data_IF_660940810124
#
_entry.id   IF_660940810124
#
_cell.length_a   1.000
_cell.length_b   1.000
_cell.length_c   1.000
_cell.angle_alpha   90.00
_cell.angle_beta   90.00
_cell.angle_gamma   90.00
#
_symmetry.space_group_name_H-M   'P 1'
#
loop_
_entity.id
_entity.type
_entity.pdbx_description
1 polymer ?
#
# COMPACT_ATOMS: atom_id res chain seq x y z
N UNK A 1 13.19 1.09 -7.06
CA UNK A 1 13.02 -0.13 -7.77
C UNK A 1 11.99 0.08 -8.74
N UNK A 2 10.62 0.41 -7.85
CA UNK A 2 9.39 0.66 -9.14
C UNK A 2 9.77 1.93 -10.26
N UNK A 3 10.46 2.61 -10.21
CA UNK A 3 10.86 4.07 -11.12
C UNK A 3 11.36 3.16 -12.08
N UNK A 4 11.98 2.14 -11.72
CA UNK A 4 13.10 1.19 -13.37
C UNK A 4 12.19 0.37 -13.74
N UNK A 5 10.87 0.11 -13.75
CA UNK A 5 10.05 -1.26 -13.82
C UNK A 5 10.03 -1.19 -15.94
N UNK A 6 9.57 -1.83 -16.24
CA UNK A 6 10.06 -1.60 -17.96
C UNK A 6 8.53 -0.64 -18.53
N UNK A 7 8.15 -0.38 -19.65
CA UNK A 7 7.48 0.15 -20.28
C UNK A 7 6.51 -1.01 -20.07
N UNK A 8 5.54 0.05 -19.66
CA UNK A 8 3.96 -0.92 -19.60
C UNK A 8 3.83 -1.89 -18.49
N UNK A 9 4.65 -2.38 -17.07
CA UNK A 9 4.53 -2.50 -16.33
C UNK A 9 4.20 -1.55 -15.21
N UNK A 10 2.61 -1.51 -14.58
CA UNK A 10 2.67 -0.90 -13.55
C UNK A 10 2.77 -1.18 -12.20
N UNK A 11 3.21 -0.47 -11.53
CA UNK A 11 3.27 -0.47 -9.83
C UNK A 11 2.21 -0.11 -9.13
N UNK A 12 1.81 -0.60 -8.12
CA UNK A 12 0.43 0.09 -7.49
C UNK A 12 1.10 -0.22 -6.04
N UNK A 13 0.64 0.22 -5.37
CA UNK A 13 0.63 0.07 -3.56
C UNK A 13 -0.78 0.31 -3.20
N UNK A 14 -1.20 -0.79 -2.59
CA UNK A 14 -2.71 -0.80 -1.80
C UNK A 14 -2.62 -1.41 -0.66
N UNK A 15 -3.37 -0.80 0.08
CA UNK A 15 -2.98 -0.97 1.79
C UNK A 15 -3.75 -2.70 2.17
N UNK A 16 -2.81 -3.36 2.78
CA UNK A 16 -3.57 -4.67 3.36
C UNK A 16 -4.83 -4.58 4.16
N UNK A 17 -6.07 -5.23 4.14
CA UNK A 17 -6.91 -4.97 4.68
C UNK A 17 -7.76 -5.98 4.92
N UNK A 18 -6.68 -7.06 5.97
CA UNK A 18 -7.02 -7.95 6.36
C UNK A 18 -8.26 -8.56 7.67
N UNK A 19 -8.08 -7.15 8.47
CA UNK A 19 -9.15 -7.87 9.53
C UNK A 19 -10.35 -5.78 9.55
N UNK A 20 -10.90 -5.45 10.45
CA UNK A 20 -12.05 -4.04 10.16
C UNK A 20 -10.40 -3.50 10.54
N UNK A 21 -10.24 -3.44 11.64
CA UNK A 21 -9.29 -2.74 12.49
C UNK A 21 -7.97 -1.98 11.30
N UNK A 22 -7.82 -2.75 10.60
CA UNK A 22 -7.10 -2.01 9.12
C UNK A 22 -7.93 -1.39 8.34
N UNK A 23 -8.91 -1.16 8.21
CA UNK A 23 -9.85 -0.58 7.34
C UNK A 23 -9.65 0.99 7.69
N UNK A 24 -9.12 1.94 8.94
CA UNK A 24 -9.32 2.96 8.86
C UNK A 24 -8.11 3.86 8.69
N UNK A 25 -6.81 2.61 8.71
CA UNK A 25 -5.51 3.19 8.32
C UNK A 25 -5.49 2.99 6.61
N UNK A 26 -6.35 2.49 5.95
CA UNK A 26 -6.67 2.41 4.13
C UNK A 26 -7.52 3.73 4.08
N UNK A 27 -8.08 3.96 4.79
CA UNK A 27 -9.05 5.21 4.84
C UNK A 27 -7.95 6.60 4.49
N UNK A 28 -7.47 6.51 5.35
CA UNK A 28 -6.40 7.54 5.66
C UNK A 28 -5.53 7.34 4.46
N UNK A 29 -5.01 6.88 4.30
CA UNK A 29 -3.93 6.44 3.12
C UNK A 29 -4.71 6.70 1.72
N UNK A 30 -6.34 6.47 1.18
CA UNK A 30 -6.29 7.09 0.28
C UNK A 30 -7.05 7.92 -0.22
N UNK A 31 -7.08 9.02 1.62
CA UNK A 31 -7.99 10.17 1.57
C UNK A 31 -6.54 11.26 1.43
N UNK A 32 -5.63 10.69 1.47
CA UNK A 32 -3.69 11.53 1.13
C UNK A 32 -3.85 11.39 -0.26
N UNK A 33 -4.08 9.98 -0.52
CA UNK A 33 -3.86 10.00 -2.27
C UNK A 33 -4.73 11.08 -2.79
N UNK A 34 -6.30 11.12 -2.56
CA UNK A 34 -7.06 11.32 -3.08
C UNK A 34 -6.72 13.29 -2.96
N UNK A 35 -6.37 13.94 -2.22
CA UNK A 35 -6.01 15.04 -1.83
C UNK A 35 -5.13 15.20 -2.06
N UNK A 36 -4.07 14.98 -1.88
CA UNK A 36 -2.57 15.28 -2.21
C UNK A 36 -1.40 14.29 -2.72
N UNK A 37 -1.79 13.30 -3.82
CA UNK A 37 -0.83 12.56 -3.88
C UNK A 37 0.61 12.34 -3.85
N UNK A 38 1.05 13.93 -4.71
CA UNK A 38 2.25 14.20 -4.16
C UNK A 38 2.86 14.39 -2.48
N UNK A 39 2.24 14.29 -1.64
CA UNK A 39 2.13 13.90 -0.31
C UNK A 39 1.99 12.91 0.47
N UNK A 40 2.05 11.70 -0.17
CA UNK A 40 1.47 9.97 0.37
C UNK A 40 2.91 9.42 1.16
N UNK A 41 4.22 9.96 0.36
CA UNK A 41 5.14 8.98 0.70
C UNK A 41 5.15 10.13 2.43
N UNK A 42 5.94 11.42 2.05
CA UNK A 42 5.59 11.65 3.46
C UNK A 42 4.81 11.87 4.83
N UNK A 43 3.89 11.62 4.29
CA UNK A 43 2.45 11.46 5.05
C UNK A 43 2.68 10.01 5.77
N UNK A 44 2.84 9.10 4.53
CA UNK A 44 3.08 7.16 5.45
C UNK A 44 3.97 7.17 6.05
N UNK A 45 5.35 8.06 5.79
CA UNK A 45 7.14 7.69 7.12
C UNK A 45 6.28 8.73 8.16
N UNK A 46 5.61 9.73 7.77
CA UNK A 46 5.12 10.70 9.11
C UNK A 46 4.38 9.63 9.95
N UNK A 47 3.57 8.98 9.26
CA UNK A 47 2.44 7.92 10.22
C UNK A 47 2.78 6.81 10.67
N UNK A 48 3.95 6.24 9.80
CA UNK A 48 4.86 5.38 10.96
C UNK A 48 5.80 5.52 11.90
N UNK A 49 6.01 6.56 11.98
CA UNK A 49 6.59 6.86 13.12
C UNK A 49 5.89 7.66 14.07
N UNK A 50 4.61 7.98 14.26
CA UNK A 50 3.35 8.29 14.98
C UNK A 50 3.41 6.71 15.90
N UNK A 51 2.86 6.14 14.53
CA UNK A 51 2.66 4.43 15.45
C UNK A 51 3.33 3.91 16.01
N UNK A 52 4.67 4.11 15.43
CA UNK A 52 6.01 2.68 15.88
C UNK A 52 6.54 3.65 17.17
N UNK A 53 7.06 4.71 16.91
CA UNK A 53 7.85 5.61 17.89
C UNK A 53 7.14 5.89 18.71
N UNK A 54 6.26 6.96 19.08
CA UNK A 54 5.63 8.03 19.62
C UNK A 54 4.01 7.06 19.92
N UNK A 55 4.10 5.69 19.75
CA UNK A 55 3.00 4.98 20.09
C UNK A 55 1.53 5.55 20.10
N UNK A 56 1.20 6.06 19.10
CA UNK A 56 0.00 6.73 18.93
C UNK A 56 -1.36 5.30 18.31
N UNK A 57 -2.11 6.05 18.97
CA UNK A 57 -3.03 4.53 18.65
C UNK A 57 -3.37 4.74 16.92
N UNK A 58 -3.44 3.44 16.58
CA UNK A 58 -3.72 3.08 15.00
C UNK A 58 -5.40 3.17 14.77
N UNK A 59 -6.16 3.23 15.61
CA UNK A 59 -8.09 3.06 15.42
C UNK A 59 -8.25 4.65 15.26
N UNK A 60 -7.49 5.36 15.90
CA UNK A 60 -7.68 7.04 16.04
C UNK A 60 -7.78 7.83 14.90
N UNK A 61 -8.75 8.66 14.65
CA UNK A 61 -8.50 9.72 13.68
C UNK A 61 -7.87 10.42 13.25
N UNK A 62 -7.34 11.12 14.96
CA UNK A 62 -6.75 12.31 15.42
C UNK A 62 -5.28 11.76 14.69
N UNK A 63 -4.80 10.48 15.16
CA UNK A 63 -3.50 9.92 14.24
C UNK A 63 -3.43 10.44 13.28
N UNK A 64 -4.63 10.53 12.42
CA UNK A 64 -4.56 10.44 11.22
C UNK A 64 -4.49 11.81 10.44
N UNK A 65 -4.90 12.21 11.35
CA UNK A 65 -5.35 13.66 10.78
C UNK A 65 -4.26 14.40 11.27
N UNK A 66 -3.57 14.31 12.23
CA UNK A 66 -2.45 15.14 12.80
C UNK A 66 -1.19 14.57 12.21
N UNK A 67 -1.04 13.47 11.63
CA UNK A 67 -0.10 13.13 10.66
C UNK A 67 0.00 14.13 8.81
N UNK A 68 -1.83 14.15 8.71
CA UNK A 68 -1.55 14.84 7.51
C UNK A 68 -1.65 16.28 7.73
N UNK A 69 -1.44 16.84 8.64
CA UNK A 69 -1.29 17.70 9.03
C UNK A 69 0.22 18.63 9.15
N UNK A 70 0.75 17.92 9.72
CA UNK A 70 2.19 17.93 10.20
C UNK A 70 2.94 17.82 8.25
N UNK A 71 2.28 17.39 7.21
CA UNK A 71 2.50 17.18 5.51
C UNK A 71 2.27 18.47 5.10
N UNK A 72 1.20 19.21 5.95
CA UNK A 72 1.00 20.43 4.92
C UNK A 72 -0.66 20.47 4.27
N UNK A 73 -1.32 19.16 4.99
CA UNK A 73 -2.20 18.84 4.51
C UNK A 73 -3.47 19.20 5.32
N UNK A 74 -4.80 20.27 5.26
CA UNK A 74 -5.42 20.54 6.52
C UNK A 74 -6.37 19.42 6.77
N UNK A 75 -6.93 19.57 8.14
CA UNK A 75 -7.77 18.85 8.64
C UNK A 75 -9.45 18.73 8.17
N UNK A 76 -9.42 19.96 7.24
CA UNK A 76 -10.96 19.98 6.62
C UNK A 76 -10.84 19.31 5.27
N UNK A 77 -9.79 19.44 4.14
CA UNK A 77 -9.22 18.38 3.33
C UNK A 77 -9.10 17.33 3.50
N UNK A 78 -8.51 16.81 4.58
CA UNK A 78 -8.37 14.92 4.92
C UNK A 78 -9.68 14.55 5.18
N UNK A 79 -10.05 15.16 5.87
CA UNK A 79 -11.40 14.82 6.56
C UNK A 79 -13.03 14.73 5.60
N UNK A 80 -12.69 15.46 4.37
CA UNK A 80 -13.57 15.62 3.10
C UNK A 80 -13.18 14.60 2.30
N UNK A 81 -11.92 14.21 2.29
CA UNK A 81 -11.56 13.72 1.60
C UNK A 81 -11.65 12.11 1.56
N UNK A 82 -11.83 11.69 3.38
CA UNK A 82 -11.71 10.35 3.88
C UNK A 82 -13.44 9.91 3.95
N UNK A 83 -14.52 11.03 3.72
CA UNK A 83 -15.60 10.59 3.32
C UNK A 83 -16.14 10.25 2.08
N UNK A 84 -15.12 10.26 1.06
CA UNK A 84 -16.00 10.17 -0.54
C UNK A 84 -16.39 8.68 -0.94
N UNK A 85 -17.36 9.27 -1.79
CA UNK A 85 -17.51 7.24 -2.34
C UNK A 85 -16.38 6.78 -3.30
N UNK A 86 -15.64 7.82 -3.85
CA UNK A 86 -14.45 6.94 -4.31
C UNK A 86 -13.15 6.76 -3.30
N UNK A 87 -13.17 6.64 -2.13
CA UNK A 87 -12.15 6.55 -1.38
C UNK A 87 -12.24 5.22 -0.65
N UNK A 88 -13.90 4.90 -0.85
CA UNK A 88 -14.82 4.40 0.04
C UNK A 88 -14.76 2.65 -1.12
N UNK A 89 -14.80 3.18 -2.48
CA UNK A 89 -14.63 2.07 -3.18
C UNK A 89 -13.21 1.83 -3.39
N UNK A 90 -11.97 2.61 -3.23
CA UNK A 90 -10.72 2.08 -2.96
C UNK A 90 -10.05 1.04 -1.81
N UNK A 91 -11.14 1.35 -0.71
CA UNK A 91 -11.12 0.48 0.09
C UNK A 91 -11.69 -0.69 0.31
N UNK A 92 -12.86 -0.84 -0.45
CA UNK A 92 -13.29 -2.26 -0.77
C UNK A 92 -12.88 -3.25 -1.42
N UNK A 93 -12.36 -2.32 -2.81
CA UNK A 93 -10.91 -2.96 -3.52
C UNK A 93 -10.10 -3.48 -2.94
N UNK A 94 -9.29 -2.89 -1.92
CA UNK A 94 -8.41 -3.31 -1.46
C UNK A 94 -8.39 -4.56 -0.07
N UNK A 95 -9.89 -4.29 0.34
CA UNK A 95 -10.41 -5.67 1.14
C UNK A 95 -10.41 -7.07 -0.11
N UNK A 96 -11.29 -6.80 -0.85
CA UNK A 96 -10.87 -7.71 -1.99
C UNK A 96 -9.72 -8.19 -2.27
N UNK A 97 -9.33 -7.84 -3.25
CA UNK A 97 -7.76 -7.59 -3.20
C UNK A 97 -6.52 -8.56 -2.19
N UNK A 98 -6.70 -8.05 -0.78
CA UNK A 98 -6.24 -8.86 0.02
C UNK A 98 -7.11 -10.26 0.11
N UNK A 99 -8.42 -10.32 0.38
CA UNK A 99 -8.74 -11.51 0.28
C UNK A 99 -8.72 -12.64 -0.67
N UNK A 100 -8.52 -11.95 -2.28
CA UNK A 100 -8.25 -12.73 -3.64
C UNK A 100 -7.09 -13.53 -3.23
N UNK A 101 -6.12 -12.49 -2.99
CA UNK A 101 -4.64 -13.24 -2.51
C UNK A 101 -4.24 -13.65 -1.32
N UNK A 102 -5.18 -14.12 -0.79
CA UNK A 102 -5.18 -14.75 0.57
C UNK A 102 -4.07 -13.93 0.97
N UNK A 103 -3.18 -12.95 1.36
CA UNK A 103 -2.51 -11.86 2.05
C UNK A 103 -2.75 -12.43 3.58
N UNK A 104 -1.36 -12.80 4.13
CA UNK A 104 -1.61 -13.66 5.95
C UNK A 104 -0.37 -12.69 6.29
N UNK A 105 0.74 -11.70 5.28
CA UNK A 105 1.62 -10.87 5.91
C UNK A 105 2.13 -9.60 4.86
N UNK A 106 2.61 -8.75 5.85
CA UNK A 106 3.15 -7.41 5.02
C UNK A 106 4.80 -7.30 5.34
N UNK A 107 5.23 -6.69 3.87
CA UNK A 107 4.90 -6.65 3.08
C UNK A 107 4.81 -7.66 2.15
N UNK A 108 3.67 -7.79 1.10
CA UNK A 108 3.48 -8.62 -0.24
C UNK A 108 3.53 -8.10 -1.47
N UNK A 109 4.09 -8.84 -1.63
CA UNK A 109 3.98 -8.27 -3.71
C UNK A 109 3.28 -9.25 -4.61
N UNK A 110 2.36 -8.73 -5.50
CA UNK A 110 1.80 -10.19 -6.53
C UNK A 110 2.04 -9.20 -7.75
N UNK A 111 2.52 -10.35 -8.93
CA UNK A 111 2.57 -10.06 -9.92
C UNK A 111 2.02 -10.43 -11.00
N UNK A 112 1.79 -9.56 -11.97
CA UNK A 112 0.64 -10.28 -12.80
C UNK A 112 -0.55 -11.24 -12.68
N UNK A 113 -1.22 -10.60 -11.23
CA UNK A 113 -2.45 -11.41 -10.85
C UNK A 113 -1.86 -12.85 -10.38
N UNK A 114 -0.64 -13.62 -10.13
CA UNK A 114 -0.61 -14.86 -10.47
C UNK A 114 0.59 -14.99 -9.27
N UNK A 115 1.37 -14.55 -9.34
CA UNK A 115 2.62 -14.73 -8.22
C UNK A 115 2.36 -13.79 -7.44
N UNK A 116 2.51 -14.36 -5.66
CA UNK A 116 2.63 -13.78 -4.81
C UNK A 116 4.13 -14.25 -4.12
N UNK A 117 4.59 -13.33 -3.68
CA UNK A 117 6.02 -13.42 -3.50
C UNK A 117 6.12 -12.00 -1.65
N UNK A 118 7.02 -12.54 -0.72
CA UNK A 118 6.94 -11.96 0.64
C UNK A 118 8.73 -11.93 0.68
N UNK A 119 9.32 -10.48 1.44
CA UNK A 119 10.48 -10.96 2.11
C UNK A 119 10.75 -12.02 2.64
N UNK A 120 9.44 -12.50 3.67
CA UNK A 120 9.67 -13.83 4.55
C UNK A 120 10.03 -15.26 3.46
N UNK A 121 9.55 -14.89 2.11
CA UNK A 121 9.57 -16.20 1.40
C UNK A 121 11.45 -16.46 1.24
N UNK A 122 12.12 -14.91 1.57
CA UNK A 122 13.47 -15.42 0.81
C UNK A 122 14.19 -15.31 2.21
N UNK A 123 14.12 -15.69 3.48
CA UNK A 123 14.40 -15.17 4.50
C UNK A 123 14.58 -14.20 5.42
N UNK A 124 13.92 -12.69 4.71
CA UNK A 124 13.89 -11.86 4.77
C UNK A 124 15.45 -10.88 3.99
N UNK A 125 15.67 -11.28 3.20
CA UNK A 125 17.11 -11.33 3.03
C UNK A 125 16.78 -9.95 1.65
N UNK A 126 17.07 -8.96 1.59
CA UNK A 126 16.16 -7.69 0.99
C UNK A 126 17.17 -7.96 -0.71
N UNK A 127 18.49 -8.48 -1.09
CA UNK A 127 18.99 -8.90 -2.23
C UNK A 127 18.15 -10.19 -2.63
N UNK A 128 18.03 -11.24 -2.52
CA UNK A 128 17.47 -12.42 -2.48
C UNK A 128 15.94 -11.93 -3.33
N UNK A 129 14.98 -11.25 -2.35
CA UNK A 129 14.02 -10.54 -2.28
C UNK A 129 13.70 -9.65 -4.16
N UNK A 130 15.05 -8.79 -3.88
CA UNK A 130 15.13 -7.58 -5.59
C UNK A 130 15.15 -9.26 -6.38
N UNK A 131 16.37 -9.72 -6.74
CA UNK A 131 16.09 -10.97 -7.37
C UNK A 131 15.08 -11.45 -7.82
N UNK A 132 14.36 -11.74 -6.73
CA UNK A 132 12.53 -12.63 -7.10
C UNK A 132 11.93 -11.68 -7.69
N UNK A 133 11.68 -10.79 -7.51
CA UNK A 133 10.79 -9.66 -7.82
C UNK A 133 11.48 -9.08 -9.53
N UNK A 134 12.56 -8.84 -9.35
CA UNK A 134 13.23 -9.02 -10.87
C UNK A 134 12.63 -10.35 -11.78
N UNK A 135 12.89 -11.06 -11.08
CA UNK A 135 12.63 -12.61 -11.94
C UNK A 135 11.10 -12.87 -12.32
N UNK A 136 10.72 -12.32 -11.66
CA UNK A 136 8.65 -12.39 -11.71
C UNK A 136 8.40 -11.35 -12.77
N UNK A 137 8.76 -10.30 -12.93
CA UNK A 137 8.91 -9.22 -13.65
C UNK A 137 9.05 -9.06 -14.96
N UNK A 138 10.23 -9.93 -15.36
CA UNK A 138 11.27 -10.49 -16.06
C UNK A 138 9.85 -11.48 -16.94
N UNK A 139 9.94 -12.33 -16.41
CA UNK A 139 8.49 -13.43 -16.93
C UNK A 139 7.69 -13.28 -17.64
N UNK A 140 6.99 -11.93 -16.39
CA UNK A 140 5.51 -10.71 -16.95
C UNK A 140 5.97 -10.54 -18.61
N UNK A 141 6.77 -9.42 -18.25
CA UNK A 141 7.47 -9.11 -19.20
C UNK A 141 7.70 -9.51 -20.58
N UNK A 142 8.13 -10.69 -20.81
CA UNK A 142 8.96 -11.46 -21.71
C UNK A 142 7.25 -12.67 -22.18
N UNK A 143 6.01 -12.88 -21.48
CA UNK A 143 5.22 -13.46 -21.69
C UNK A 143 5.41 -15.34 -21.53
N UNK A 144 6.72 -15.40 -21.15
CA UNK A 144 6.92 -16.69 -20.92
C UNK A 144 6.22 -17.53 -19.67
N UNK A 145 5.41 -17.01 -18.60
CA UNK A 145 4.95 -17.07 -17.69
C UNK A 145 3.10 -17.10 -18.15
N UNK A 146 2.81 -17.06 -19.35
CA UNK A 146 1.32 -17.22 -19.96
C UNK A 146 1.22 -18.33 -20.32
N UNK A 147 2.25 -19.06 -20.85
CA UNK A 147 2.06 -20.92 -21.37
C UNK A 147 2.37 -21.61 -20.44
N UNK A 148 0.88 -21.88 -19.72
CA UNK A 148 0.54 -23.33 -19.34
C UNK A 148 -0.83 -23.31 -18.51
#
# INVERSE_FOLDING_TARGET
>A
WSKGLPAGIRYEVVPAVGLPAHAPMAVAYYAVLAAAPGKLEPYSERLYSMLQDEHRPAGSVETYVAAATAVGISRDAFLKASQTEEVRRFVTRAQALTAAYGLTEVPSVVVGNRYLTSPRRVQNQPEAFMTVMNGLVSMLYTGEGAAR
#
